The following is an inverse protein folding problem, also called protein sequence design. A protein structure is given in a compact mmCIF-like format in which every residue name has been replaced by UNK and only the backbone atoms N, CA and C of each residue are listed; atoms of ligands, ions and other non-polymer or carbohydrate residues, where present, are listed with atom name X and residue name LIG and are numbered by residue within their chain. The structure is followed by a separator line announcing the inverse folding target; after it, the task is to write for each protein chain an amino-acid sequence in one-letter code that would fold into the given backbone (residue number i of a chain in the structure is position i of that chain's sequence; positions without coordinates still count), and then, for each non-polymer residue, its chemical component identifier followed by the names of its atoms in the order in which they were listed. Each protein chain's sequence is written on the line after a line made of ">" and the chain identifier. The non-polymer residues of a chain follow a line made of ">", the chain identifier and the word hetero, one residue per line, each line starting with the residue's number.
data_IF_707396132592
#
_entry.id   IF_707396132592
#
_cell.length_a   1.000
_cell.length_b   1.000
_cell.length_c   1.000
_cell.angle_alpha   90.00
_cell.angle_beta   90.00
_cell.angle_gamma   90.00
#
_symmetry.space_group_name_H-M   'P 1'
#
loop_
_entity.id
_entity.type
_entity.pdbx_description
1 polymer ?
#
# COMPACT_ATOMS: atom_id res chain seq x y z
N UNK A 1 5.67 -22.74 9.94
CA UNK A 1 6.06 -21.18 8.92
C UNK A 1 6.70 -21.31 7.94
N UNK A 2 6.41 -20.93 6.69
CA UNK A 2 7.00 -20.66 4.84
C UNK A 2 8.05 -19.74 4.81
N UNK A 3 9.49 -19.92 4.37
CA UNK A 3 9.93 -18.80 3.32
C UNK A 3 8.90 -17.82 2.35
N UNK A 4 9.92 -16.60 2.07
CA UNK A 4 9.10 -16.32 0.86
C UNK A 4 9.23 -17.08 -0.47
N UNK A 5 10.61 -17.94 -0.56
CA UNK A 5 10.73 -18.47 -1.82
C UNK A 5 9.81 -20.05 -2.23
N UNK A 6 9.51 -20.55 -0.45
CA UNK A 6 8.47 -21.76 -0.82
C UNK A 6 6.98 -20.95 -0.95
N UNK A 7 6.92 -20.10 -0.52
CA UNK A 7 5.36 -19.67 -0.74
C UNK A 7 5.04 -18.69 -2.28
N UNK A 8 6.18 -18.29 -2.63
CA UNK A 8 6.44 -18.03 -4.70
C UNK A 8 6.06 -19.36 -5.07
N UNK A 9 6.79 -20.27 -4.54
CA UNK A 9 6.94 -21.73 -5.24
C UNK A 9 5.55 -22.49 -5.37
N UNK A 10 5.24 -22.43 -4.16
CA UNK A 10 3.15 -23.33 -4.02
C UNK A 10 2.77 -21.90 -4.96
N UNK A 11 2.93 -20.71 -4.95
CA UNK A 11 2.18 -19.82 -5.46
C UNK A 11 1.98 -20.05 -7.32
N UNK A 12 3.34 -20.63 -7.79
CA UNK A 12 3.85 -20.93 -9.13
C UNK A 12 3.03 -22.02 -9.50
N UNK A 13 2.88 -23.13 -8.28
CA UNK A 13 2.50 -24.33 -8.94
C UNK A 13 0.79 -24.12 -9.14
N UNK A 14 0.58 -23.75 -7.83
CA UNK A 14 -1.31 -23.36 -7.91
C UNK A 14 -1.41 -22.37 -9.28
N UNK A 15 -0.99 -21.82 -9.91
CA UNK A 15 -1.29 -21.02 -10.81
C UNK A 15 -1.36 -21.80 -12.02
N UNK A 16 -0.39 -22.87 -12.37
CA UNK A 16 -0.26 -23.39 -13.32
C UNK A 16 -1.36 -24.33 -13.47
N UNK A 17 -1.92 -24.72 -12.41
CA UNK A 17 -3.19 -25.69 -12.52
C UNK A 17 -5.00 -25.02 -12.33
N UNK A 18 -4.75 -23.82 -12.52
CA UNK A 18 -5.95 -22.65 -12.36
C UNK A 18 -6.58 -22.86 -13.58
N UNK A 19 -6.29 -23.20 -14.28
CA UNK A 19 -6.80 -23.13 -16.39
C UNK A 19 -7.00 -24.07 -16.38
N UNK A 20 -7.08 -25.24 -15.44
CA UNK A 20 -7.40 -26.84 -16.21
C UNK A 20 -9.02 -26.92 -16.04
N UNK A 21 -9.64 -27.24 -16.77
CA UNK A 21 -10.96 -27.87 -17.10
C UNK A 21 -11.32 -28.54 -15.63
N UNK A 22 -10.53 -29.40 -15.44
CA UNK A 22 -10.96 -30.04 -14.42
C UNK A 22 -9.97 -30.40 -12.86
N UNK A 23 -9.71 -30.17 -12.15
CA UNK A 23 -8.63 -30.57 -10.91
C UNK A 23 -8.98 -31.49 -9.95
N UNK A 24 -8.85 -32.51 -9.92
CA UNK A 24 -8.64 -34.02 -9.30
C UNK A 24 -7.67 -33.57 -7.65
N UNK A 25 -8.06 -34.52 -6.86
CA UNK A 25 -7.84 -34.64 -5.65
C UNK A 25 -6.13 -34.62 -6.00
N UNK A 26 -5.73 -35.16 -6.84
CA UNK A 26 -3.85 -35.87 -6.56
C UNK A 26 -3.19 -34.80 -7.35
N UNK A 27 -3.86 -33.79 -8.52
CA UNK A 27 -3.50 -32.46 -9.07
C UNK A 27 -3.34 -31.64 -7.68
N UNK A 28 -4.65 -31.05 -7.16
CA UNK A 28 -4.58 -30.66 -5.77
C UNK A 28 -3.49 -30.78 -4.86
N UNK A 29 -3.43 -31.76 -4.26
CA UNK A 29 -2.29 -32.06 -3.44
C UNK A 29 -0.84 -31.78 -3.70
N UNK A 30 -0.64 -32.34 -5.46
CA UNK A 30 0.84 -31.57 -5.82
C UNK A 30 1.29 -30.71 -6.16
N UNK A 31 0.02 -30.05 -6.17
CA UNK A 31 0.14 -28.48 -6.30
C UNK A 31 0.17 -27.86 -5.46
N UNK A 32 -0.19 -28.20 -4.25
CA UNK A 32 0.26 -27.65 -2.36
C UNK A 32 1.61 -27.79 -1.98
N UNK A 33 1.75 -29.15 -2.15
CA UNK A 33 2.82 -29.67 -1.34
C UNK A 33 3.97 -29.83 -2.21
N UNK A 34 3.62 -30.43 -3.41
CA UNK A 34 5.06 -30.00 -4.61
C UNK A 34 5.37 -31.81 -4.90
N UNK A 35 4.43 -32.25 -4.21
CA UNK A 35 4.27 -34.10 -4.02
C UNK A 35 3.78 -34.89 -4.91
N UNK A 36 3.66 -35.63 -5.48
CA UNK A 36 2.32 -36.78 -5.54
C UNK A 36 2.59 -37.83 -4.23
N UNK A 37 1.16 -38.11 -4.38
CA UNK A 37 0.16 -39.13 -3.52
C UNK A 37 0.82 -40.03 -4.11
N UNK A 38 1.49 -40.75 -2.37
CA UNK A 38 1.95 -41.99 -2.09
C UNK A 38 0.80 -43.12 -1.70
N UNK A 39 1.52 -44.23 -2.36
CA UNK A 39 0.61 -45.08 -2.66
C UNK A 39 1.08 -46.13 -1.00
N UNK A 40 0.07 -46.30 -0.41
CA UNK A 40 0.07 -46.82 1.07
C UNK A 40 -0.16 -45.90 2.33
N UNK A 41 -0.55 -44.20 1.74
CA UNK A 41 -0.63 -43.45 2.72
C UNK A 41 -2.45 -43.62 2.93
N UNK A 42 -3.08 -43.24 4.04
CA UNK A 42 -4.37 -42.99 3.79
C UNK A 42 -4.94 -41.23 3.53
N UNK A 43 -5.70 -41.58 2.73
CA UNK A 43 -6.06 -39.60 2.27
C UNK A 43 -5.90 -39.18 3.79
N UNK A 44 -6.63 -39.34 4.99
CA UNK A 44 -6.25 -38.87 6.34
C UNK A 44 -5.10 -37.84 6.50
N UNK A 45 -3.83 -38.97 6.30
CA UNK A 45 -2.61 -38.06 6.22
C UNK A 45 -2.03 -37.36 5.21
N UNK A 46 -2.54 -37.70 3.91
CA UNK A 46 -2.45 -36.51 2.71
C UNK A 46 -3.24 -35.39 3.50
N UNK A 47 -4.54 -34.97 3.36
CA UNK A 47 -5.48 -34.56 4.04
C UNK A 47 -4.48 -33.76 5.32
N UNK A 48 -3.74 -34.12 6.36
CA UNK A 48 -3.16 -33.66 7.56
C UNK A 48 -2.25 -32.68 6.68
N UNK A 49 -1.01 -33.42 5.84
CA UNK A 49 0.02 -32.69 5.46
C UNK A 49 -0.19 -30.93 4.71
N UNK A 50 -1.79 -30.96 3.85
CA UNK A 50 -2.59 -30.47 3.00
C UNK A 50 -2.41 -29.19 4.04
N UNK A 51 -3.15 -29.34 5.40
CA UNK A 51 -3.32 -28.76 5.92
C UNK A 51 -2.59 -27.65 6.54
N UNK A 52 -0.92 -28.57 7.38
CA UNK A 52 -0.42 -28.04 8.03
C UNK A 52 0.50 -26.98 7.12
N UNK A 53 0.54 -27.35 5.62
CA UNK A 53 1.03 -26.47 4.36
C UNK A 53 0.20 -25.19 4.57
N UNK A 54 -0.79 -25.41 4.54
CA UNK A 54 -1.87 -24.12 4.12
C UNK A 54 -1.92 -23.41 5.93
N UNK A 55 -1.75 -23.83 6.96
CA UNK A 55 -1.40 -23.15 7.83
C UNK A 55 -0.44 -22.50 8.14
N UNK A 56 0.88 -23.26 7.59
CA UNK A 56 2.26 -22.55 7.31
C UNK A 56 1.66 -21.23 6.51
N UNK A 57 1.06 -21.39 5.38
CA UNK A 57 0.66 -20.23 4.13
C UNK A 57 0.28 -19.21 4.77
N UNK A 58 -0.58 -19.43 6.12
CA UNK A 58 -1.70 -18.45 6.36
C UNK A 58 -0.90 -17.74 7.91
N UNK A 59 0.12 -18.72 7.92
CA UNK A 59 1.14 -18.00 9.26
C UNK A 59 1.78 -16.79 8.72
N UNK A 60 1.77 -15.71 8.91
CA UNK A 60 2.10 -14.13 8.82
C UNK A 60 3.53 -13.86 9.58
N UNK A 61 3.55 -14.75 10.59
CA UNK A 61 4.49 -14.46 11.61
C UNK A 61 5.93 -13.86 11.36
N UNK A 62 6.38 -13.90 10.47
CA UNK A 62 7.86 -13.92 9.84
C UNK A 62 7.24 -12.49 8.61
N UNK A 63 6.13 -12.20 8.69
CA UNK A 63 5.99 -11.01 7.99
C UNK A 63 6.14 -10.19 8.68
N UNK A 64 6.68 -8.84 8.18
CA UNK A 64 7.10 -7.58 9.41
C UNK A 64 6.19 -6.43 8.11
N UNK A 65 5.12 -6.31 8.86
CA UNK A 65 4.30 -5.48 7.86
C UNK A 65 4.75 -3.85 7.88
N UNK A 66 4.59 -3.54 6.43
CA UNK A 66 5.11 -2.01 6.18
C UNK A 66 4.78 -0.58 7.14
N UNK A 67 5.59 0.21 7.38
CA UNK A 67 4.67 0.77 8.13
C UNK A 67 3.37 1.69 6.90
N UNK A 68 2.89 2.22 7.16
CA UNK A 68 1.48 3.15 6.57
C UNK A 68 1.42 4.94 6.70
N UNK A 69 1.64 5.40 5.46
CA UNK A 69 1.66 6.89 5.68
C UNK A 69 0.43 7.58 6.48
N UNK A 70 0.35 9.10 6.44
CA UNK A 70 -0.71 9.71 7.23
C UNK A 70 -2.59 8.89 6.63
N UNK A 71 -2.16 8.73 5.57
CA UNK A 71 -3.73 8.37 4.68
C UNK A 71 -4.20 6.59 4.61
N UNK A 72 -3.05 5.78 5.29
CA UNK A 72 -3.43 4.32 5.39
C UNK A 72 -2.49 3.65 4.29
N UNK A 73 -2.25 4.11 3.36
CA UNK A 73 -0.99 3.64 2.29
C UNK A 73 0.16 3.13 2.96
N UNK A 74 0.44 1.83 2.58
CA UNK A 74 1.98 1.06 2.70
C UNK A 74 2.71 1.53 1.74
N UNK A 75 4.09 1.97 2.94
CA UNK A 75 5.03 2.78 2.49
C UNK A 75 6.39 1.26 1.78
N UNK A 76 7.25 2.07 0.70
CA UNK A 76 7.76 0.98 0.33
C UNK A 76 9.12 1.89 -0.27
N UNK A 77 10.30 1.25 -0.15
CA UNK A 77 11.17 1.96 -0.41
C UNK A 77 11.29 2.33 -2.15
N UNK A 78 12.01 3.87 -2.62
CA UNK A 78 11.61 3.66 -3.39
C UNK A 78 10.17 4.75 -4.12
N UNK A 79 9.22 4.69 -3.31
CA UNK A 79 8.00 5.38 -3.35
C UNK A 79 8.37 6.93 -3.35
N UNK A 80 7.39 7.93 -4.32
CA UNK A 80 7.72 9.21 -3.69
C UNK A 80 6.65 9.45 -3.08
N UNK A 81 6.80 10.28 -1.85
CA UNK A 81 6.05 10.91 -0.81
C UNK A 81 6.41 12.59 -1.18
N UNK A 82 5.11 13.10 -0.30
CA UNK A 82 5.07 13.96 -0.11
C UNK A 82 5.30 14.69 1.82
N UNK A 83 6.01 15.44 1.83
CA UNK A 83 6.08 16.07 3.40
C UNK A 83 6.45 17.39 3.43
N UNK A 84 5.57 18.14 3.90
CA UNK A 84 5.88 20.02 4.27
C UNK A 84 5.46 20.53 2.78
N UNK A 85 4.82 19.89 1.79
CA UNK A 85 4.50 20.94 0.82
C UNK A 85 5.16 20.31 -0.52
N UNK A 86 6.92 19.33 -0.16
CA UNK A 86 7.67 19.00 -0.80
C UNK A 86 7.69 17.55 -1.06
N UNK A 87 8.39 17.31 -2.59
CA UNK A 87 8.13 16.02 -2.79
C UNK A 87 9.76 15.06 -2.54
N UNK A 88 9.43 14.26 -2.06
CA UNK A 88 10.91 13.44 -1.47
C UNK A 88 10.91 11.69 -2.31
N UNK A 89 11.70 11.27 -2.24
CA UNK A 89 11.60 9.78 -2.43
C UNK A 89 12.31 9.16 -1.08
N UNK A 90 11.25 7.28 -0.57
CA UNK A 90 11.72 7.01 0.02
C UNK A 90 13.21 5.99 0.31
N UNK A 91 13.53 5.93 0.86
CA UNK A 91 15.26 5.46 0.98
C UNK A 91 15.33 4.27 1.79
N UNK A 92 14.89 4.55 2.98
CA UNK A 92 15.51 3.30 4.25
C UNK A 92 13.35 3.44 4.72
N UNK A 93 13.49 2.34 5.30
CA UNK A 93 12.63 2.26 6.48
C UNK A 93 13.49 1.59 7.56
N UNK A 94 13.34 2.18 8.68
CA UNK A 94 13.59 1.40 10.20
C UNK A 94 12.82 1.13 11.15
N UNK A 95 12.99 -0.17 11.92
CA UNK A 95 12.07 -0.72 12.98
C UNK A 95 13.38 -0.11 13.93
N UNK A 96 13.08 0.43 15.29
CA UNK A 96 13.67 0.94 16.29
C UNK A 96 12.88 1.24 17.13
N UNK A 97 12.77 0.14 17.96
CA UNK A 97 12.78 0.18 19.12
C UNK A 97 12.72 1.12 20.43
N UNK A 98 13.86 1.46 20.28
CA UNK A 98 14.45 2.39 21.36
C UNK A 98 14.60 3.75 20.52
N UNK A 99 14.01 4.00 19.00
CA UNK A 99 14.32 5.57 18.44
C UNK A 99 13.10 6.27 18.96
N UNK A 100 13.53 7.70 18.59
CA UNK A 100 12.15 8.53 18.90
C UNK A 100 10.64 8.30 18.81
N UNK A 101 10.61 7.11 17.56
CA UNK A 101 9.82 7.37 17.05
C UNK A 101 9.06 5.90 16.60
N UNK A 102 9.76 4.58 17.19
CA UNK A 102 9.67 3.47 17.17
C UNK A 102 9.82 3.18 15.34
N UNK A 103 9.26 3.85 14.52
CA UNK A 103 9.04 3.43 13.43
C UNK A 103 9.59 4.91 12.27
N UNK A 104 11.01 4.93 11.89
CA UNK A 104 10.98 5.85 11.05
C UNK A 104 11.73 6.11 9.64
N UNK A 105 11.21 6.43 8.58
CA UNK A 105 10.90 6.58 7.00
C UNK A 105 12.14 7.79 7.05
N UNK A 106 13.39 7.11 6.25
CA UNK A 106 14.46 7.80 5.69
C UNK A 106 13.75 8.33 4.08
N UNK A 107 13.44 9.66 4.23
CA UNK A 107 13.45 10.08 2.99
C UNK A 107 13.93 11.30 2.13
N UNK A 108 14.56 11.54 1.02
CA UNK A 108 15.81 12.19 0.55
C UNK A 108 15.20 13.23 -0.50
N UNK A 109 15.16 14.44 -0.86
CA UNK A 109 14.87 14.94 -2.35
C UNK A 109 15.50 14.38 -3.20
N UNK A 110 15.14 14.19 -4.50
CA UNK A 110 16.10 13.96 -5.74
C UNK A 110 17.09 14.63 -6.32
N UNK A 111 17.01 16.12 -5.99
CA UNK A 111 17.75 16.68 -6.63
C UNK A 111 18.96 17.44 -5.75
N UNK A 112 18.19 17.64 -4.39
CA UNK A 112 19.57 17.61 -3.48
C UNK A 112 20.14 16.45 -2.30
N UNK A 113 21.17 16.34 -2.46
CA UNK A 113 22.12 14.91 -2.10
C UNK A 113 21.62 15.58 -0.38
N UNK A 114 21.97 16.40 -0.13
CA UNK A 114 21.97 17.44 1.25
C UNK A 114 20.06 17.21 1.76
N UNK A 115 19.45 16.95 1.81
CA UNK A 115 18.05 17.21 2.48
C UNK A 115 17.53 15.64 2.23
N UNK A 116 18.09 15.08 3.31
CA UNK A 116 17.22 13.41 3.93
C UNK A 116 17.14 13.69 5.37
N UNK A 117 15.90 13.42 5.73
CA UNK A 117 15.17 13.19 7.11
C UNK A 117 15.03 12.25 7.40
N UNK A 118 14.83 11.92 8.71
CA UNK A 118 13.98 10.75 9.28
C UNK A 118 13.09 11.33 9.47
N UNK A 119 11.91 10.43 9.74
CA UNK A 119 10.17 10.59 9.17
C UNK A 119 9.32 10.29 10.07
N UNK A 120 8.50 10.38 11.10
CA UNK A 120 7.08 9.15 11.16
C UNK A 120 6.65 8.80 9.75
N UNK A 121 6.00 7.61 9.69
CA UNK A 121 5.38 7.31 9.18
C UNK A 121 4.14 8.55 8.75
N UNK A 122 3.63 8.96 10.00
CA UNK A 122 2.39 9.56 10.12
C UNK A 122 2.68 11.11 9.63
N UNK A 123 3.85 11.39 9.40
CA UNK A 123 4.25 12.58 8.98
C UNK A 123 4.43 12.49 7.21
N UNK A 124 4.22 11.87 6.83
CA UNK A 124 4.21 11.57 4.91
C UNK A 124 3.00 11.62 4.46
N UNK A 125 2.91 11.81 3.37
CA UNK A 125 2.08 11.05 2.59
C UNK A 125 1.96 10.67 1.41
N UNK A 126 1.34 9.46 0.47
CA UNK A 126 1.68 9.33 -1.00
C UNK A 126 0.55 10.38 -2.14
N UNK A 127 -0.39 11.51 -1.55
CA UNK A 127 -1.36 12.40 -1.90
C UNK A 127 -0.11 13.67 -2.37
N UNK A 128 -0.32 13.55 -3.44
CA UNK A 128 -0.08 15.00 -3.61
C UNK A 128 -0.76 16.19 -2.93
N UNK A 129 -0.29 16.91 -1.91
CA UNK A 129 -1.28 18.01 -1.29
C UNK A 129 -1.54 19.20 -2.31
N UNK A 130 -3.04 18.56 -2.01
CA UNK A 130 -3.91 19.75 -3.04
C UNK A 130 -2.99 21.34 -2.46
N UNK A 131 -2.89 22.19 -3.32
CA UNK A 131 -2.36 23.65 -3.34
C UNK A 131 -3.25 24.03 -2.63
N UNK A 132 -2.89 25.39 -1.51
CA UNK A 132 -3.47 26.28 -0.47
C UNK A 132 -4.63 26.63 -1.65
N UNK A 133 -4.22 27.17 -2.59
CA UNK A 133 -5.62 27.47 -3.67
C UNK A 133 -6.73 26.74 -4.00
N UNK A 134 -6.07 25.19 -4.47
CA UNK A 134 -7.17 24.64 -4.50
C UNK A 134 -7.74 24.46 -3.51
N UNK A 135 -7.68 23.94 -1.94
CA UNK A 135 -8.55 23.57 -1.17
C UNK A 135 -9.15 24.55 -0.33
N UNK A 136 -8.85 25.86 -0.51
CA UNK A 136 -9.49 27.00 -0.09
C UNK A 136 -10.89 26.76 -1.46
N UNK A 137 -10.27 26.88 -2.77
CA UNK A 137 -11.44 26.82 -3.56
C UNK A 137 -12.92 25.82 -3.56
N UNK A 138 -12.16 24.20 -3.20
CA UNK A 138 -13.28 23.74 -2.72
C UNK A 138 -14.02 23.55 -1.48
N UNK A 139 -12.92 24.24 -0.78
CA UNK A 139 -14.51 24.76 0.73
C UNK A 139 -15.55 25.38 0.27
N UNK A 140 -14.70 26.38 -0.32
CA UNK A 140 -15.84 27.47 -0.95
C UNK A 140 -16.89 26.74 -1.86
N UNK A 141 -16.93 25.82 -2.94
CA UNK A 141 -17.50 25.09 -3.38
C UNK A 141 -18.85 24.16 -2.54
N UNK A 142 -18.01 23.93 -1.71
CA UNK A 142 -18.54 23.12 -0.50
C UNK A 142 -20.02 23.72 0.30
N UNK A 143 -19.82 25.00 0.52
CA UNK A 143 -19.94 25.78 0.70
C UNK A 143 -21.77 26.51 -0.19
N UNK A 144 -21.13 26.17 -1.33
CA UNK A 144 -21.96 26.79 -2.34
C UNK A 144 -23.20 25.79 -2.73
N UNK A 145 -22.43 24.76 -2.72
CA UNK A 145 -23.12 23.25 -2.79
C UNK A 145 -24.68 23.43 -1.44
N UNK A 146 -24.29 23.31 -0.27
CA UNK A 146 -24.96 23.69 0.55
C UNK A 146 -25.83 25.35 0.47
N UNK A 147 -25.95 25.55 -0.75
CA UNK A 147 -26.98 26.92 -0.93
C UNK A 147 -26.95 27.33 -2.46
N UNK A 148 -27.42 25.68 -2.88
CA UNK A 148 -27.64 26.00 -4.68
C UNK A 148 -29.10 26.01 -4.69
N UNK A 149 -29.03 27.14 -6.38
CA UNK A 149 -29.97 27.35 -6.62
C UNK A 149 -30.00 28.78 -6.22
N UNK A 150 -29.32 29.54 -5.15
CA UNK A 150 -29.01 30.86 -5.45
C UNK A 150 -28.14 31.91 -5.91
N UNK A 151 -28.25 33.31 -6.11
CA UNK A 151 -27.12 33.67 -6.72
C UNK A 151 -25.66 33.84 -5.92
N UNK A 152 -26.01 33.34 -4.94
CA UNK A 152 -24.66 33.35 -3.68
C UNK A 152 -23.92 32.54 -3.87
N UNK A 153 -24.37 31.28 -4.04
CA UNK A 153 -24.03 29.53 -4.82
C UNK A 153 -23.14 30.08 -6.13
N UNK A 154 -23.57 30.87 -7.10
CA UNK A 154 -23.10 30.85 -8.29
C UNK A 154 -22.13 31.95 -8.11
N UNK A 155 -21.94 33.15 -6.96
CA UNK A 155 -21.28 33.81 -7.25
C UNK A 155 -20.06 33.29 -6.33
N UNK A 156 -19.83 32.26 -4.62
CA UNK A 156 -19.15 31.49 -4.82
C UNK A 156 -18.39 30.52 -5.25
N UNK A 157 -18.73 30.27 -6.18
CA UNK A 157 -18.43 28.81 -7.54
C UNK A 157 -17.36 30.37 -8.45
N UNK A 158 -17.64 31.26 -8.47
CA UNK A 158 -16.87 32.18 -9.51
C UNK A 158 -15.56 32.58 -8.58
N UNK A 159 -15.96 32.76 -7.52
CA UNK A 159 -14.60 33.47 -6.36
C UNK A 159 -13.85 31.78 -6.35
N UNK A 160 -14.50 31.05 -6.41
CA UNK A 160 -13.53 29.38 -6.40
C UNK A 160 -12.48 29.23 -7.94
N UNK A 161 -13.28 29.33 -8.50
CA UNK A 161 -12.71 29.53 -10.35
C UNK A 161 -11.14 30.80 -9.91
N UNK A 162 -11.64 31.49 -9.75
CA UNK A 162 -10.73 32.74 -9.24
C UNK A 162 -9.39 32.21 -8.82
N UNK A 163 -9.98 31.71 -7.28
CA UNK A 163 -8.73 31.28 -6.41
C UNK A 163 -7.90 30.18 -7.57
N UNK A 164 -8.46 29.52 -8.48
CA UNK A 164 -7.80 28.59 -9.23
C UNK A 164 -7.17 29.15 -9.82
N UNK A 165 -7.32 30.15 -10.82
CA UNK A 165 -6.44 30.76 -11.98
C UNK A 165 -5.34 31.81 -11.00
N UNK A 166 -5.31 31.57 -9.69
CA UNK A 166 -4.52 32.49 -8.66
C UNK A 166 -3.12 32.08 -8.62
N UNK A 167 -3.75 30.34 -8.79
CA UNK A 167 -2.63 29.26 -8.39
C UNK A 167 -1.51 29.27 -9.49
N UNK A 168 -2.36 29.09 -11.00
CA UNK A 168 -1.72 29.34 -11.86
C UNK A 168 -1.17 30.16 -12.41
N UNK A 169 -1.32 31.21 -11.97
CA UNK A 169 -0.22 33.02 -12.05
C UNK A 169 1.09 32.81 -11.43
N UNK A 170 0.98 31.75 -10.46
CA UNK A 170 1.78 32.17 -9.29
C UNK A 170 3.49 31.00 -9.50
N UNK A 171 3.04 30.25 -10.78
CA UNK A 171 4.62 29.22 -10.98
C UNK A 171 5.14 29.59 -12.43
#
# INVERSE_FOLDING_TARGET
>A
MLTKQEREEITRRVKDELDRDYIDYTVFYRAITGKDVSIGKSLDYDNRTMFSIILDLCDTSNMIELPRDKDGVPIHIGDTVWYDGEVYKVSSIRYDDIGLFGIEIYIRRNTERFRAFWRKPSEITHADPISEYERIAQEIEEIAAGSSGTVIADDLRLVAKEIRELSDSND
#
